data_IF_038582080762
#
_entry.id   IF_038582080762
#
_cell.length_a   1.000
_cell.length_b   1.000
_cell.length_c   1.000
_cell.angle_alpha   90.00
_cell.angle_beta   90.00
_cell.angle_gamma   90.00
#
_symmetry.space_group_name_H-M   'P 1'
#
loop_
_entity.id
_entity.type
_entity.pdbx_description
1 polymer ?
#
# COMPACT_ATOMS: atom_id res chain seq x y z
N UNK A 1 18.60 -52.64 29.15
CA UNK A 1 19.77 -51.66 29.27
C UNK A 1 19.75 -50.25 28.27
N UNK A 2 19.26 -49.00 28.81
CA UNK A 2 20.66 -47.87 28.41
C UNK A 2 20.29 -47.28 26.88
N UNK A 3 19.31 -46.68 26.70
CA UNK A 3 19.39 -45.02 26.73
C UNK A 3 18.10 -44.36 25.98
N UNK A 4 17.25 -43.68 26.27
CA UNK A 4 17.22 -42.42 26.16
C UNK A 4 17.98 -41.31 25.40
N UNK A 5 17.62 -41.07 23.94
CA UNK A 5 16.85 -39.41 23.88
C UNK A 5 16.22 -38.92 23.31
N UNK A 6 14.65 -38.14 23.57
CA UNK A 6 14.14 -37.46 23.10
C UNK A 6 14.80 -36.22 22.20
N UNK A 7 14.28 -35.78 21.29
CA UNK A 7 14.48 -34.27 20.20
C UNK A 7 14.48 -34.68 18.86
N UNK A 8 13.38 -33.81 18.36
CA UNK A 8 13.19 -32.70 18.08
C UNK A 8 12.02 -32.42 17.12
N UNK A 9 10.74 -32.03 17.34
CA UNK A 9 9.31 -31.64 16.38
C UNK A 9 10.01 -30.42 16.66
N UNK A 10 10.49 -29.30 15.59
CA UNK A 10 10.38 -28.37 15.28
C UNK A 10 9.98 -27.80 13.57
N UNK A 11 9.29 -27.36 13.44
CA UNK A 11 8.89 -26.28 12.88
C UNK A 11 9.55 -25.92 11.02
N UNK A 12 7.43 -26.28 10.80
CA UNK A 12 7.74 -25.44 8.95
C UNK A 12 6.43 -25.14 9.02
N UNK A 13 5.48 -23.86 10.07
CA UNK A 13 4.85 -23.05 10.11
C UNK A 13 5.33 -21.80 9.86
N UNK A 14 5.50 -21.22 8.53
CA UNK A 14 5.90 -20.22 8.12
C UNK A 14 5.06 -19.60 6.74
N UNK A 15 4.15 -20.20 6.62
CA UNK A 15 2.97 -19.00 5.99
C UNK A 15 2.71 -17.85 6.94
N UNK A 16 3.27 -16.30 6.20
CA UNK A 16 2.42 -15.54 7.02
C UNK A 16 1.52 -15.04 6.87
N UNK A 17 0.33 -15.66 7.89
CA UNK A 17 -0.85 -14.75 7.99
C UNK A 17 -1.01 -13.86 8.24
N UNK A 18 -0.59 -12.50 7.61
CA UNK A 18 -1.18 -11.32 8.09
C UNK A 18 -2.47 -11.06 8.73
N UNK A 19 -2.50 -11.75 9.90
CA UNK A 19 -3.90 -11.67 10.93
C UNK A 19 -4.44 -10.07 11.27
N UNK A 20 -5.07 -10.10 10.54
CA UNK A 20 -5.86 -8.91 10.99
C UNK A 20 -5.96 -8.98 12.56
N UNK A 21 -4.76 -8.12 14.14
CA UNK A 21 -5.46 -8.25 15.04
C UNK A 21 -6.56 -8.10 15.11
N UNK A 22 -7.48 -8.91 16.17
CA UNK A 22 -8.66 -9.10 17.01
C UNK A 22 -9.02 -7.11 17.15
N UNK A 23 -8.36 -6.63 17.86
CA UNK A 23 -8.93 -5.10 17.86
C UNK A 23 -8.54 -3.79 16.68
N UNK A 24 -8.78 -4.40 15.52
CA UNK A 24 -9.20 -3.91 14.38
C UNK A 24 -10.25 -4.37 13.87
N UNK A 25 -10.89 -5.41 14.49
CA UNK A 25 -12.43 -5.78 14.05
C UNK A 25 -13.35 -4.46 13.96
N UNK A 26 -13.72 -4.20 12.57
CA UNK A 26 -14.99 -2.82 12.81
C UNK A 26 -14.60 -1.66 12.51
N UNK A 27 -13.48 -1.51 12.46
CA UNK A 27 -12.35 0.36 11.84
C UNK A 27 -12.74 -0.12 10.42
N UNK A 28 -12.71 1.17 9.83
CA UNK A 28 -12.59 1.28 8.59
C UNK A 28 -11.15 0.81 7.82
N UNK A 29 -10.60 0.50 6.90
CA UNK A 29 -9.53 -0.06 6.42
C UNK A 29 -9.07 1.38 5.69
N UNK A 30 -8.12 1.78 5.87
CA UNK A 30 -7.40 3.36 5.62
C UNK A 30 -6.76 2.94 4.11
N UNK A 31 -7.27 3.65 2.79
CA UNK A 31 -6.58 3.47 1.99
C UNK A 31 -5.84 4.83 1.59
N UNK A 32 -4.84 4.78 1.02
CA UNK A 32 -4.15 5.59 0.35
C UNK A 32 -4.29 5.50 -1.64
N UNK A 33 -4.80 6.62 -2.03
CA UNK A 33 -5.19 6.40 -3.05
C UNK A 33 -4.14 7.48 -4.00
N UNK A 34 -3.26 6.99 -4.36
CA UNK A 34 -2.09 7.47 -5.16
C UNK A 34 -2.03 7.46 -6.90
N UNK A 35 -2.59 8.75 -7.53
CA UNK A 35 -2.70 9.25 -8.82
C UNK A 35 -2.14 9.81 -9.17
N UNK A 36 -1.75 9.28 -10.62
CA UNK A 36 -0.52 10.30 -11.00
C UNK A 36 -0.37 9.54 -12.41
N UNK A 37 -0.87 8.92 -13.36
CA UNK A 37 -1.13 8.43 -14.43
C UNK A 37 -2.00 9.33 -16.08
N UNK A 38 -1.31 10.19 -16.55
CA UNK A 38 -2.50 11.34 -17.11
C UNK A 38 -3.08 10.04 -18.45
N UNK A 39 -2.03 9.15 -19.01
CA UNK A 39 -2.53 8.60 -19.98
C UNK A 39 -3.68 7.55 -20.00
N UNK A 40 -3.84 7.52 -18.76
CA UNK A 40 -4.71 6.52 -18.19
C UNK A 40 -5.87 7.41 -17.85
N UNK A 41 -5.46 8.40 -17.69
CA UNK A 41 -7.00 9.38 -16.79
C UNK A 41 -7.23 9.03 -15.42
N UNK A 42 -6.39 9.33 -14.62
CA UNK A 42 -5.97 8.79 -13.62
C UNK A 42 -7.33 9.74 -12.17
N UNK A 43 -6.57 10.78 -13.00
CA UNK A 43 -7.42 11.76 -12.05
C UNK A 43 -9.09 11.76 -12.33
N UNK A 44 -9.63 11.31 -13.64
CA UNK A 44 -10.68 11.41 -13.59
C UNK A 44 -11.80 9.99 -13.12
N UNK A 45 -10.63 8.71 -13.23
CA UNK A 45 -11.48 7.89 -12.88
C UNK A 45 -11.50 7.35 -11.48
N UNK A 46 -10.11 7.81 -10.54
CA UNK A 46 -10.15 7.81 -9.05
C UNK A 46 -11.48 8.09 -8.28
N UNK A 47 -12.15 9.63 -8.60
CA UNK A 47 -13.21 10.03 -7.66
C UNK A 47 -14.74 9.04 -7.81
N UNK A 48 -14.89 8.53 -9.03
CA UNK A 48 -15.83 8.06 -8.75
C UNK A 48 -15.59 6.40 -8.06
N UNK A 49 -14.49 5.85 -8.67
CA UNK A 49 -13.95 4.77 -7.38
C UNK A 49 -13.66 4.35 -6.40
N UNK A 50 -13.01 6.57 -5.66
CA UNK A 50 -13.40 6.10 -4.33
C UNK A 50 -14.78 6.58 -3.60
N UNK A 51 -15.75 7.45 -4.63
CA UNK A 51 -17.34 7.04 -3.89
C UNK A 51 -17.47 5.56 -3.59
N UNK A 52 -17.83 5.00 -4.81
CA UNK A 52 -17.86 3.39 -4.82
C UNK A 52 -16.75 2.66 -3.39
N UNK A 53 -16.14 2.80 -3.12
CA UNK A 53 -15.20 1.91 -2.48
C UNK A 53 -16.22 2.26 -0.66
N UNK A 54 -15.99 3.53 -0.59
CA UNK A 54 -16.70 4.58 0.39
C UNK A 54 -18.40 3.96 0.68
N UNK A 55 -18.82 3.98 -0.06
CA UNK A 55 -19.83 3.72 -0.53
C UNK A 55 -20.54 1.97 0.02
N UNK A 56 -19.37 1.18 -0.43
CA UNK A 56 -19.99 -0.33 -0.51
C UNK A 56 -19.30 -1.00 0.41
N UNK A 57 -18.05 -0.48 1.03
CA UNK A 57 -17.25 -1.09 1.62
C UNK A 57 -16.76 -0.11 3.11
N UNK A 58 -16.41 -0.98 4.40
CA UNK A 58 -16.30 -0.10 5.49
C UNK A 58 -14.42 0.06 5.22
N UNK A 59 -14.16 0.88 4.65
CA UNK A 59 -13.24 1.53 4.46
C UNK A 59 -13.18 2.96 4.47
N UNK A 60 -11.65 4.12 4.72
CA UNK A 60 -11.56 5.46 4.40
C UNK A 60 -10.77 5.32 3.48
N UNK A 61 -11.02 6.07 2.81
CA UNK A 61 -9.80 6.71 1.38
C UNK A 61 -9.50 8.31 2.10
N UNK A 62 -8.19 8.29 1.28
CA UNK A 62 -7.35 9.50 1.40
C UNK A 62 -6.82 9.54 -0.18
N UNK A 63 -7.05 10.45 -0.76
CA UNK A 63 -6.32 10.69 -2.30
C UNK A 63 -5.25 11.62 -2.46
N UNK A 64 -3.77 11.41 -3.47
CA UNK A 64 -3.16 12.32 -3.16
C UNK A 64 -3.04 12.15 -5.10
N UNK A 65 -2.60 13.48 -5.12
CA UNK A 65 -2.74 13.72 -6.73
C UNK A 65 -1.64 14.24 -7.48
N UNK A 66 -0.82 13.77 -8.31
CA UNK A 66 0.47 14.69 -8.81
C UNK A 66 0.01 15.74 -9.38
N UNK A 67 1.24 16.58 -9.26
CA UNK A 67 1.43 18.06 -9.57
C UNK A 67 2.25 18.09 -10.66
N UNK A 68 3.41 17.45 -10.32
CA UNK A 68 4.81 17.42 -11.54
C UNK A 68 5.43 16.17 -11.62
N UNK A 69 6.04 16.18 -12.75
CA UNK A 69 6.81 14.93 -12.61
C UNK A 69 7.45 14.12 -11.19
N UNK A 70 8.17 15.41 -10.54
CA UNK A 70 8.71 15.01 -9.08
C UNK A 70 7.86 15.36 -8.21
N UNK A 71 7.00 15.92 -8.17
CA UNK A 71 6.14 16.57 -7.44
C UNK A 71 4.74 15.34 -7.00
N UNK A 72 4.41 15.06 -5.91
CA UNK A 72 3.33 14.43 -5.53
C UNK A 72 2.81 14.93 -4.08
N UNK A 73 2.63 16.18 -3.85
CA UNK A 73 1.89 16.46 -2.37
C UNK A 73 0.92 15.80 -1.53
N UNK A 74 1.56 15.50 -0.48
CA UNK A 74 0.17 14.43 0.45
C UNK A 74 0.52 12.93 0.72
N UNK A 75 1.83 12.80 0.15
CA UNK A 75 2.71 11.43 0.33
C UNK A 75 2.70 10.92 1.94
N UNK A 76 2.65 11.93 3.06
CA UNK A 76 2.63 11.66 4.41
C UNK A 76 1.32 10.96 4.69
N UNK A 77 0.21 10.58 3.84
CA UNK A 77 -0.96 9.93 4.27
C UNK A 77 -0.48 8.38 4.10
N UNK A 78 0.80 7.86 3.66
CA UNK A 78 1.53 6.55 3.34
C UNK A 78 1.74 6.27 4.95
N UNK A 79 1.81 7.10 5.85
CA UNK A 79 2.43 6.98 6.81
C UNK A 79 1.17 6.39 8.01
N UNK A 80 0.12 6.37 7.76
CA UNK A 80 -0.81 6.16 8.63
C UNK A 80 -2.02 5.56 7.09
N UNK A 81 -1.58 5.00 6.58
CA UNK A 81 -2.77 4.20 5.79
C UNK A 81 -2.47 2.56 6.30
N UNK A 82 -3.05 1.97 5.82
CA UNK A 82 -3.45 -0.21 5.81
C UNK A 82 -2.97 -0.67 4.08
N UNK A 83 -3.23 0.19 3.55
CA UNK A 83 -2.97 -0.18 1.93
C UNK A 83 -2.96 1.00 1.40
N UNK A 84 -2.00 1.08 -0.19
CA UNK A 84 -1.89 1.63 -0.81
C UNK A 84 -2.06 1.19 -2.14
N UNK A 85 -2.82 2.01 -2.82
CA UNK A 85 -3.52 1.54 -4.08
C UNK A 85 -2.49 2.84 -5.36
N UNK A 86 -2.01 2.13 -6.05
CA UNK A 86 -0.95 2.77 -6.80
C UNK A 86 -1.44 2.88 -7.81
N UNK A 87 -1.91 4.02 -8.86
CA UNK A 87 -2.06 4.35 -9.65
C UNK A 87 -1.73 5.70 -10.44
N UNK A 88 -0.13 5.77 -10.47
CA UNK A 88 0.58 6.54 -10.93
C UNK A 88 1.91 5.63 -11.75
N UNK A 89 2.43 6.50 -12.63
CA UNK A 89 3.69 6.27 -13.24
C UNK A 89 4.90 6.88 -13.68
N UNK A 90 6.10 6.33 -14.13
CA UNK A 90 6.81 7.09 -13.98
C UNK A 90 7.32 8.70 -13.26
N UNK A 91 7.17 8.49 -12.24
CA UNK A 91 7.27 9.91 -11.08
C UNK A 91 8.56 9.54 -10.89
N UNK A 92 9.01 11.05 -11.20
CA UNK A 92 10.73 11.03 -10.60
C UNK A 92 10.82 11.92 -9.32
N UNK A 93 10.67 10.97 -8.42
CA UNK A 93 10.26 11.73 -6.85
C UNK A 93 11.76 11.64 -6.14
N UNK A 94 11.74 12.74 -5.68
CA UNK A 94 13.33 13.42 -5.00
C UNK A 94 13.04 13.44 -3.44
N UNK A 95 14.43 13.73 -2.73
CA UNK A 95 14.32 13.65 -0.93
C UNK A 95 13.16 12.86 -0.35
N UNK A 96 12.75 13.84 0.32
CA UNK A 96 11.74 13.01 1.05
C UNK A 96 10.09 12.37 0.71
N UNK A 97 10.09 12.95 -0.63
CA UNK A 97 8.92 11.90 -0.90
C UNK A 97 8.88 10.47 -1.55
N UNK A 98 10.36 10.58 -2.19
CA UNK A 98 11.00 9.15 -2.15
C UNK A 98 11.53 8.07 -1.31
N UNK A 99 12.04 8.79 -0.78
CA UNK A 99 12.33 8.15 1.11
C UNK A 99 11.12 7.74 1.76
N UNK A 100 9.77 8.88 1.78
CA UNK A 100 8.51 8.12 1.94
C UNK A 100 7.58 7.11 1.49
N UNK A 101 7.87 7.35 0.14
CA UNK A 101 7.50 6.33 -0.51
C UNK A 101 8.41 4.84 -0.85
N UNK A 102 9.66 4.43 -0.70
CA UNK A 102 10.30 3.75 -0.30
C UNK A 102 10.24 2.87 0.69
N UNK A 103 10.37 4.13 2.01
CA UNK A 103 9.76 3.37 3.34
C UNK A 103 8.54 2.68 3.20
N UNK A 104 7.43 2.80 2.70
CA UNK A 104 6.35 2.28 2.41
C UNK A 104 6.44 1.01 1.69
N UNK A 105 6.89 1.44 0.39
CA UNK A 105 7.30 -0.07 -0.38
C UNK A 105 7.71 -1.18 0.39
N UNK A 106 8.85 -0.89 1.65
CA UNK A 106 10.06 -1.61 2.12
C UNK A 106 9.37 -2.07 3.59
N UNK A 107 7.89 -1.68 3.90
CA UNK A 107 7.70 -2.09 5.05
C UNK A 107 6.98 -3.43 5.33
N UNK A 108 6.30 -3.90 4.17
CA UNK A 108 5.47 -5.24 4.36
C UNK A 108 4.26 -5.03 4.14
N UNK A 109 3.81 -3.59 4.34
CA UNK A 109 2.01 -3.21 3.68
C UNK A 109 1.82 -4.00 2.83
N UNK A 110 0.35 -4.21 2.55
CA UNK A 110 0.01 -4.21 1.57
C UNK A 110 -0.13 -3.15 0.20
N UNK A 111 -0.09 -3.51 -0.84
CA UNK A 111 -0.04 -2.66 -2.17
C UNK A 111 -1.25 -3.06 -3.39
N UNK A 112 -1.81 -2.47 -3.73
CA UNK A 112 -2.46 -2.64 -4.74
C UNK A 112 -2.17 -1.84 -5.82
N UNK A 113 -1.52 -2.72 -7.08
CA UNK A 113 -0.73 -1.68 -7.86
C UNK A 113 -1.85 -1.79 -9.34
N UNK A 114 -1.97 -0.83 -10.24
CA UNK A 114 -2.91 -0.26 -10.94
C UNK A 114 -2.50 -0.37 -12.48
N UNK A 115 -2.45 -0.95 -12.91
CA UNK A 115 -2.25 -1.13 -14.83
C UNK A 115 -0.56 -0.74 -14.73
N UNK A 116 0.42 0.74 -14.85
CA UNK A 116 1.69 0.60 -15.42
C UNK A 116 2.03 0.86 -13.94
N UNK A 117 1.76 0.57 -12.87
CA UNK A 117 2.64 1.08 -11.60
C UNK A 117 3.67 -0.15 -11.30
N UNK A 118 4.04 -1.33 -12.25
CA UNK A 118 4.88 -2.01 -12.35
C UNK A 118 6.33 -0.67 -12.41
N UNK A 119 5.77 0.19 -13.02
CA UNK A 119 7.29 1.35 -13.39
C UNK A 119 6.61 3.02 -12.81
N UNK A 120 6.09 2.44 -11.48
CA UNK A 120 5.38 3.65 -10.63
C UNK A 120 6.78 4.88 -10.34
N UNK A 121 7.99 4.11 -10.31
CA UNK A 121 9.01 5.41 -9.83
C UNK A 121 10.29 5.12 -10.60
N UNK A 122 10.77 6.71 -11.17
CA UNK A 122 11.78 6.17 -12.40
C UNK A 122 12.92 7.13 -11.81
N UNK A 123 14.01 6.85 -10.81
CA UNK A 123 14.57 8.07 -10.16
C UNK A 123 16.21 7.74 -10.63
#
# INVERSE_FOLDING_TARGET
MRRCFLWMIAALAGLGTAAASADDAGKPLKVCILSGCDTYKSEESLPPFQEFLERHYNVRCSRVVRKAVDDLPGLEQLDDCDVALVFFKRMQLKGEQLDRFQKYAKSGRPVVAVRTASHAVQT
#
